data_IF_587486201461
#
_entry.id   IF_587486201461
#
_cell.length_a   1.000
_cell.length_b   1.000
_cell.length_c   1.000
_cell.angle_alpha   90.00
_cell.angle_beta   90.00
_cell.angle_gamma   90.00
#
_symmetry.space_group_name_H-M   'P 1'
#
loop_
_entity.id
_entity.type
_entity.pdbx_description
1 polymer ?
#
# COMPACT_ATOMS: atom_id res chain seq x y z
N UNK A 1 -14.17 -12.63 12.82
CA UNK A 1 -12.91 -12.77 13.48
C UNK A 1 -12.02 -12.45 12.53
N UNK A 2 -11.46 -11.07 12.01
CA UNK A 2 -10.73 -11.09 11.37
C UNK A 2 -9.61 -10.35 11.78
N UNK A 3 -8.46 -11.01 11.81
CA UNK A 3 -6.48 -11.14 12.30
C UNK A 3 -5.98 -10.18 11.12
N UNK A 4 -6.41 -9.38 10.98
CA UNK A 4 -5.66 -8.21 9.89
C UNK A 4 -5.15 -7.16 10.33
N UNK A 5 -5.91 -6.22 11.11
CA UNK A 5 -5.40 -5.06 11.54
C UNK A 5 -4.50 -4.82 12.36
N UNK A 6 -3.45 -5.99 13.13
CA UNK A 6 -2.50 -5.66 13.89
C UNK A 6 -0.74 -5.56 13.00
N UNK A 7 -0.62 -6.32 12.14
CA UNK A 7 0.42 -6.03 11.20
C UNK A 7 0.51 -5.29 10.54
N UNK A 8 -0.27 -4.03 10.19
CA UNK A 8 -0.05 -2.74 9.50
C UNK A 8 1.03 -2.04 9.82
N UNK A 9 0.71 -1.67 11.10
CA UNK A 9 1.75 -0.89 12.46
C UNK A 9 3.30 -1.08 12.25
N UNK A 10 3.83 -2.08 11.39
CA UNK A 10 5.10 -2.97 11.38
C UNK A 10 5.54 -2.37 10.01
N UNK A 11 5.76 -0.44 9.63
CA UNK A 11 6.55 0.13 9.28
C UNK A 11 6.33 -0.64 7.96
N UNK A 12 5.50 -0.37 7.14
CA UNK A 12 5.24 -0.43 5.34
C UNK A 12 6.25 0.51 5.12
N UNK A 13 6.96 -0.48 4.35
CA UNK A 13 8.49 -0.36 3.28
C UNK A 13 8.24 -0.35 1.67
N UNK A 14 9.29 0.89 0.95
CA UNK A 14 9.08 0.80 -0.31
C UNK A 14 8.72 -0.58 -1.53
N UNK A 15 8.56 -0.93 -2.08
CA UNK A 15 7.83 -1.41 -2.49
C UNK A 15 6.60 -2.81 -1.96
N UNK A 16 6.11 -2.56 -1.14
CA UNK A 16 4.89 -3.46 0.00
C UNK A 16 3.87 -2.94 -1.05
N UNK A 17 3.14 -4.24 -1.04
CA UNK A 17 1.37 -4.45 -1.96
C UNK A 17 0.32 -3.82 -1.14
N UNK A 18 -0.05 -2.55 -1.38
CA UNK A 18 -1.16 -2.56 -0.28
C UNK A 18 -3.01 -2.16 -0.55
N UNK A 19 -3.74 -2.42 0.07
CA UNK A 19 -5.40 -2.25 -0.62
C UNK A 19 -5.94 -0.85 0.37
N UNK A 20 -5.84 0.08 -0.42
CA UNK A 20 -6.82 1.24 0.38
C UNK A 20 -8.04 0.56 1.36
N UNK A 21 -7.77 0.90 2.57
CA UNK A 21 -9.46 0.45 3.34
C UNK A 21 -10.37 1.64 2.91
N UNK A 22 -11.05 1.81 1.63
CA UNK A 22 -11.98 2.42 1.13
C UNK A 22 -13.38 1.23 1.27
N UNK A 23 -14.33 1.68 1.94
CA UNK A 23 -15.70 0.73 1.55
C UNK A 23 -16.45 0.25 -0.04
N UNK A 24 -15.99 1.19 -1.03
CA UNK A 24 -16.78 0.49 -2.01
C UNK A 24 -16.01 0.06 -3.30
N UNK A 25 -14.17 0.67 -2.95
CA UNK A 25 -13.34 0.04 -4.06
C UNK A 25 -12.25 -0.27 -3.43
N UNK A 26 -11.87 -1.61 -3.53
CA UNK A 26 -10.52 -1.99 -3.32
C UNK A 26 -9.31 -1.82 -4.16
N UNK A 27 -8.63 -0.75 -3.85
CA UNK A 27 -7.78 -0.26 -5.12
C UNK A 27 -6.34 -0.86 -4.76
N UNK A 28 -5.56 -1.35 -5.36
CA UNK A 28 -4.09 -2.40 -5.08
C UNK A 28 -2.80 -0.93 -5.30
N UNK A 29 -2.33 -0.87 -4.35
CA UNK A 29 -0.86 0.40 -4.61
C UNK A 29 0.06 -0.76 -4.46
N UNK A 30 0.95 0.64 -4.02
CA UNK A 30 2.53 0.14 -4.39
C UNK A 30 2.84 1.37 -3.76
N UNK A 31 3.66 1.01 -2.50
CA UNK A 31 4.15 1.97 -1.52
C UNK A 31 5.70 2.43 -1.90
N UNK A 32 5.59 3.82 -2.26
CA UNK A 32 6.73 4.14 -2.98
C UNK A 32 7.72 4.60 -1.83
N UNK A 33 7.62 5.11 -0.62
CA UNK A 33 8.65 5.71 0.27
C UNK A 33 7.57 5.71 1.34
N UNK A 34 8.47 6.12 2.90
CA UNK A 34 7.80 6.38 4.07
C UNK A 34 7.85 8.15 3.85
N UNK A 35 6.77 8.60 4.22
CA UNK A 35 6.84 10.36 4.11
C UNK A 35 7.60 11.12 5.84
N UNK A 36 6.80 10.90 6.83
CA UNK A 36 6.41 10.91 8.17
C UNK A 36 5.68 10.56 9.09
N UNK A 37 5.74 10.92 10.33
CA UNK A 37 4.71 10.72 11.28
C UNK A 37 4.42 12.48 11.61
N UNK A 38 3.26 12.71 11.80
CA UNK A 38 2.60 13.74 12.22
C UNK A 38 2.07 14.06 14.54
N UNK A 39 2.56 15.28 14.54
CA UNK A 39 2.49 15.03 16.15
C UNK A 39 1.18 14.36 16.73
N UNK A 40 0.74 13.85 16.14
CA UNK A 40 -0.46 13.07 16.40
C UNK A 40 -0.11 11.30 16.81
N UNK A 41 0.78 11.37 15.86
CA UNK A 41 1.61 9.56 15.56
C UNK A 41 0.84 8.98 14.80
N UNK A 42 0.26 9.92 13.69
CA UNK A 42 -0.16 9.34 12.30
C UNK A 42 0.97 9.27 11.41
N UNK A 43 0.79 8.00 11.03
CA UNK A 43 2.25 7.78 10.17
C UNK A 43 1.64 7.63 8.25
N UNK A 44 2.26 8.42 7.82
CA UNK A 44 2.48 8.37 6.46
C UNK A 44 3.19 7.92 5.11
N UNK A 45 2.61 7.67 4.47
CA UNK A 45 3.46 6.94 2.94
C UNK A 45 2.83 7.23 1.66
N UNK A 46 3.70 7.42 0.82
CA UNK A 46 3.27 7.74 -0.13
C UNK A 46 3.03 6.17 -1.42
N UNK A 47 2.05 6.52 -1.79
CA UNK A 47 1.61 5.28 -2.55
C UNK A 47 0.96 5.54 -4.18
N UNK A 48 1.58 4.55 -4.92
CA UNK A 48 1.30 4.76 -6.43
C UNK A 48 -0.33 3.60 -6.53
N UNK A 49 -0.76 4.18 -6.63
CA UNK A 49 -2.24 3.41 -6.83
C UNK A 49 -2.36 2.50 -8.57
N UNK A 50 -2.98 0.95 -8.69
CA UNK A 50 -2.87 0.43 -9.61
C UNK A 50 -4.56 0.75 -10.31
N UNK A 51 -4.68 2.31 -10.66
CA UNK A 51 -6.13 2.97 -11.06
C UNK A 51 -6.12 3.55 -11.96
N UNK A 52 -6.50 3.73 -13.28
CA UNK A 52 -6.19 5.02 -14.23
C UNK A 52 -6.70 5.98 -13.72
N UNK A 53 -7.63 6.18 -13.32
CA UNK A 53 -8.31 7.47 -12.68
C UNK A 53 -8.55 7.41 -11.20
N UNK A 54 -7.48 7.12 -10.66
CA UNK A 54 -6.96 7.73 -9.33
C UNK A 54 -6.28 8.90 -9.01
N UNK A 55 -6.82 9.70 -8.70
CA UNK A 55 -6.20 11.11 -8.50
C UNK A 55 -6.38 12.14 -7.19
N UNK A 56 -5.47 12.31 -6.40
CA UNK A 56 -3.92 12.73 -7.45
C UNK A 56 -3.23 10.68 -7.41
N UNK A 57 -2.82 10.74 -7.91
CA UNK A 57 -1.15 9.75 -8.06
C UNK A 57 -0.19 9.57 -8.65
N UNK A 58 0.87 9.83 -7.34
CA UNK A 58 1.10 9.20 -6.17
C UNK A 58 0.10 9.49 -5.31
N UNK A 59 -0.67 9.17 -4.37
CA UNK A 59 -0.99 9.97 -3.31
C UNK A 59 -0.23 9.72 -1.47
N UNK A 60 -0.64 11.19 -1.20
CA UNK A 60 -0.05 10.71 0.83
C UNK A 60 -1.06 9.98 1.26
N UNK A 61 -0.69 9.05 2.06
CA UNK A 61 -1.70 8.31 2.33
C UNK A 61 -1.57 7.83 3.98
N UNK A 62 -2.63 8.08 5.09
CA UNK A 62 -2.38 7.28 6.46
C UNK A 62 -1.76 5.65 6.41
N UNK A 63 -1.35 5.09 6.99
CA UNK A 63 -0.70 4.02 7.22
C UNK A 63 -2.10 3.14 7.54
N UNK A 64 -2.63 3.75 9.12
CA UNK A 64 -4.11 2.83 9.75
C UNK A 64 -4.97 2.85 8.28
N UNK A 65 -4.89 3.34 7.12
CA UNK A 65 -5.74 3.33 6.19
C UNK A 65 -5.76 2.49 5.00
N UNK A 66 -4.53 1.63 5.22
CA UNK A 66 -4.20 0.60 4.73
C UNK A 66 -3.63 -0.77 4.94
N UNK A 67 -4.50 -1.37 4.44
CA UNK A 67 -3.86 -3.18 4.53
C UNK A 67 -2.74 -3.45 3.60
N UNK A 68 -1.95 -4.49 4.56
CA UNK A 68 -0.77 -4.73 3.68
C UNK A 68 -1.40 -6.09 3.07
N UNK A 69 -1.14 -5.87 2.13
CA UNK A 69 -0.86 -7.39 1.34
C UNK A 69 -0.09 -8.22 1.69
N UNK A 70 0.19 -8.88 2.64
CA UNK A 70 0.34 -10.57 2.85
C UNK A 70 0.74 -11.68 2.03
N UNK A 71 2.06 -11.98 1.36
CA UNK A 71 2.62 -12.76 0.54
C UNK A 71 1.66 -14.36 0.90
N UNK A 72 -0.21 -14.27 0.65
CA UNK A 72 -0.60 -15.76 0.82
C UNK A 72 -0.76 -15.41 -1.04
N UNK A 73 -0.54 -14.22 -1.80
CA UNK A 73 -0.92 -14.90 -3.65
C UNK A 73 -0.10 -15.55 -4.31
N UNK A 74 -0.39 -16.69 -4.89
CA UNK A 74 0.80 -17.43 -5.65
C UNK A 74 1.95 -16.74 -6.45
N UNK A 75 2.86 -17.27 -7.04
CA UNK A 75 4.53 -16.71 -7.20
C UNK A 75 4.21 -16.33 -8.54
N UNK A 76 2.68 -16.61 -9.37
CA UNK A 76 2.44 -16.64 -10.13
C UNK A 76 2.11 -15.00 -10.94
N UNK A 77 1.54 -14.46 -10.27
CA UNK A 77 1.37 -12.76 -9.89
C UNK A 77 2.82 -12.06 -10.06
N UNK A 78 3.49 -12.59 -9.42
CA UNK A 78 5.17 -11.61 -9.32
C UNK A 78 5.77 -11.76 -10.67
N UNK A 79 5.44 -12.70 -11.75
CA UNK A 79 6.21 -13.09 -13.06
C UNK A 79 5.78 -11.71 -14.50
N UNK A 80 4.57 -11.07 -14.31
CA UNK A 80 4.18 -9.97 -14.77
C UNK A 80 4.71 -8.69 -14.17
N UNK A 81 5.48 -8.87 -13.39
CA UNK A 81 5.95 -7.04 -12.66
C UNK A 81 7.35 -6.31 -13.71
N UNK A 82 6.96 -5.63 -14.43
CA UNK A 82 8.35 -4.87 -15.65
C UNK A 82 9.38 -5.15 -14.53
N UNK A 83 10.25 -5.96 -15.12
CA UNK A 83 11.66 -5.63 -14.09
C UNK A 83 12.45 -4.75 -15.57
N UNK A 84 11.65 -3.39 -15.59
CA UNK A 84 12.98 -2.62 -16.01
C UNK A 84 14.16 -2.72 -15.65
N UNK A 85 14.88 -3.52 -16.10
CA UNK A 85 16.63 -3.77 -16.01
C UNK A 85 17.00 -2.25 -17.00
N UNK A 86 17.83 -1.27 -16.31
CA UNK A 86 19.16 -0.36 -16.43
C UNK A 86 19.86 -1.31 -17.35
#
# INVERSE_FOLDING_TARGET
>A
MSRGGVRARARLKAGDLVIRHHRLLKTLGSVLRFDGEDDDGGARVWVRWRHPTTLPNPSLELVDDLDLVEEGVPAAAKRDWPRTTS
#
